data_IF_637347730776
#
_entry.id   IF_637347730776
#
_cell.length_a   1.000
_cell.length_b   1.000
_cell.length_c   1.000
_cell.angle_alpha   90.00
_cell.angle_beta   90.00
_cell.angle_gamma   90.00
#
_symmetry.space_group_name_H-M   'P 1'
#
loop_
_entity.id
_entity.type
_entity.pdbx_description
1 polymer ?
#
# COMPACT_ATOMS: atom_id res chain seq x y z
N UNK A 1 -38.63 8.95 12.17
CA UNK A 1 -38.15 8.94 11.35
C UNK A 1 -36.39 9.59 12.01
N UNK A 2 -35.85 8.93 12.64
CA UNK A 2 -34.30 9.52 13.23
C UNK A 2 -33.35 9.72 11.94
N UNK A 3 -33.56 10.98 11.83
CA UNK A 3 -32.41 11.97 10.71
C UNK A 3 -30.93 11.10 11.07
N UNK A 4 -30.37 10.69 9.71
CA UNK A 4 -29.18 9.90 9.94
C UNK A 4 -27.82 10.80 9.97
N UNK A 5 -27.21 11.06 11.10
CA UNK A 5 -26.52 11.91 11.11
C UNK A 5 -25.63 12.27 9.87
N UNK A 6 -25.29 13.43 9.23
CA UNK A 6 -24.94 14.03 8.19
C UNK A 6 -23.23 14.06 8.36
N UNK A 7 -22.72 12.55 7.78
CA UNK A 7 -20.95 12.61 7.76
C UNK A 7 -20.48 13.72 7.55
N UNK A 8 -19.96 14.96 8.51
CA UNK A 8 -19.03 15.66 8.55
C UNK A 8 -17.88 15.65 8.31
N UNK A 9 -17.26 15.36 6.77
CA UNK A 9 -16.45 15.21 5.91
C UNK A 9 -15.18 16.31 6.45
N UNK A 10 -14.21 15.92 7.55
CA UNK A 10 -13.24 16.76 7.91
C UNK A 10 -12.11 17.00 7.03
N UNK A 11 -11.92 17.63 5.83
CA UNK A 11 -11.04 17.02 4.58
C UNK A 11 -9.62 17.80 5.64
N UNK A 12 -9.46 18.33 6.24
CA UNK A 12 -8.15 18.53 6.61
C UNK A 12 -7.27 17.23 7.32
N UNK A 13 -7.79 16.35 7.76
CA UNK A 13 -7.05 14.89 8.33
C UNK A 13 -6.82 13.99 6.83
N UNK A 14 -7.59 14.33 5.48
CA UNK A 14 -6.90 13.39 4.49
C UNK A 14 -5.90 14.04 3.71
N UNK A 15 -5.84 15.71 3.75
CA UNK A 15 -5.30 16.42 3.29
C UNK A 15 -3.46 15.82 3.94
N UNK A 16 -3.45 15.81 5.13
CA UNK A 16 -2.10 15.43 6.08
C UNK A 16 -2.01 14.20 5.14
N UNK A 17 -3.04 13.08 5.35
CA UNK A 17 -3.00 11.43 5.05
C UNK A 17 -2.10 11.43 3.58
N UNK A 18 -2.83 12.32 2.41
CA UNK A 18 -2.14 12.54 1.20
C UNK A 18 -0.98 12.98 1.07
N UNK A 19 -0.41 13.98 1.92
CA UNK A 19 0.59 14.34 1.84
C UNK A 19 1.84 13.72 2.68
N UNK A 20 1.56 12.94 3.66
CA UNK A 20 2.13 11.73 4.58
C UNK A 20 2.58 10.63 3.14
N UNK A 21 1.56 10.77 2.18
CA UNK A 21 1.56 9.39 1.63
C UNK A 21 2.25 10.10 0.13
N UNK A 22 2.14 11.28 0.02
CA UNK A 22 3.29 11.50 -1.45
C UNK A 22 4.42 11.51 -0.73
N UNK A 23 4.67 11.99 0.09
CA UNK A 23 6.34 11.84 0.80
C UNK A 23 7.05 10.35 0.77
N UNK A 24 6.06 9.49 1.40
CA UNK A 24 7.03 7.90 0.75
C UNK A 24 6.80 7.22 -0.61
N UNK A 25 5.78 8.15 -1.15
CA UNK A 25 6.20 7.65 -3.15
C UNK A 25 7.12 8.19 -3.24
N UNK A 26 7.22 9.34 -3.03
CA UNK A 26 8.81 10.31 -3.62
C UNK A 26 10.18 9.69 -2.32
N UNK A 27 10.08 9.25 -1.50
CA UNK A 27 11.26 8.58 -0.65
C UNK A 27 11.44 7.27 -1.63
N UNK A 28 10.18 6.61 -1.77
CA UNK A 28 10.72 5.30 -2.47
C UNK A 28 11.12 5.37 -4.02
N UNK A 29 10.71 6.33 -4.57
CA UNK A 29 11.15 6.30 -5.58
C UNK A 29 12.94 7.13 -6.23
N UNK A 30 13.26 7.64 -4.77
CA UNK A 30 14.24 8.49 -4.04
C UNK A 30 15.37 7.05 -4.15
N UNK A 31 14.72 6.44 -4.11
CA UNK A 31 15.88 5.08 -3.16
C UNK A 31 16.12 4.45 -4.32
N UNK A 32 15.01 4.14 -5.16
CA UNK A 32 15.19 3.35 -6.55
C UNK A 32 16.30 4.44 -7.28
N UNK A 33 16.31 5.51 -7.14
CA UNK A 33 17.23 6.33 -8.38
C UNK A 33 18.90 5.72 -8.21
N UNK A 34 19.88 5.60 -8.93
CA UNK A 34 20.96 5.30 -9.56
C UNK A 34 21.09 4.30 -9.44
N UNK A 35 20.28 3.29 -9.55
CA UNK A 35 20.31 1.49 -10.15
C UNK A 35 20.51 1.43 -11.32
N UNK A 36 21.35 0.54 -12.03
CA UNK A 36 21.61 0.28 -13.59
C UNK A 36 20.48 -0.50 -13.86
N UNK A 37 19.67 0.54 -15.07
CA UNK A 37 18.41 -0.46 -15.28
C UNK A 37 18.62 -1.93 -16.46
N UNK A 38 18.45 -2.89 -15.74
CA UNK A 38 17.68 -4.04 -16.70
C UNK A 38 16.80 -4.76 -16.03
N UNK A 39 16.41 -5.75 -16.89
CA UNK A 39 14.77 -6.49 -16.66
C UNK A 39 15.10 -6.87 -15.17
N UNK A 40 15.73 -7.57 -14.58
CA UNK A 40 15.83 -8.26 -13.23
C UNK A 40 15.20 -6.81 -12.04
N UNK A 41 16.32 -5.71 -12.42
CA UNK A 41 15.85 -4.79 -11.25
C UNK A 41 15.10 -4.14 -11.75
N UNK A 42 14.06 -3.95 -12.68
CA UNK A 42 13.07 -3.51 -12.79
C UNK A 42 11.85 -4.66 -12.39
N UNK A 43 12.01 -6.30 -12.48
CA UNK A 43 11.13 -6.59 -11.74
C UNK A 43 10.93 -6.42 -10.13
N UNK A 44 12.55 -6.56 -9.86
CA UNK A 44 12.97 -6.72 -8.49
C UNK A 44 12.09 -5.36 -7.55
N UNK A 45 12.08 -3.90 -8.40
CA UNK A 45 11.23 -2.56 -8.00
C UNK A 45 10.35 -2.38 -8.18
N UNK A 46 9.89 -2.98 -9.23
CA UNK A 46 7.95 -2.36 -9.35
C UNK A 46 7.08 -3.23 -8.01
N UNK A 47 7.16 -4.04 -7.05
CA UNK A 47 6.65 -4.37 -6.11
C UNK A 47 6.83 -3.06 -5.06
N UNK A 48 7.92 -2.59 -4.67
CA UNK A 48 8.47 -1.46 -3.74
C UNK A 48 7.73 -0.12 -4.59
N UNK A 49 7.36 -0.20 -5.36
CA UNK A 49 6.61 1.39 -5.97
C UNK A 49 5.24 0.93 -6.14
N UNK A 50 4.52 -0.02 -6.73
CA UNK A 50 3.34 -0.21 -6.59
C UNK A 50 2.50 -0.18 -4.99
N UNK A 51 2.40 -0.59 -4.15
CA UNK A 51 2.17 -0.34 -2.79
C UNK A 51 1.78 0.92 -2.35
N UNK A 52 3.18 1.83 -2.26
CA UNK A 52 3.12 2.94 -2.49
C UNK A 52 2.01 4.39 -2.88
N UNK A 53 1.97 3.79 -4.29
CA UNK A 53 1.67 4.32 -5.17
C UNK A 53 -0.37 4.22 -5.49
N UNK A 54 -0.43 2.98 -5.02
CA UNK A 54 -1.61 2.12 -4.80
C UNK A 54 -2.40 3.56 -3.25
N UNK A 55 -1.76 3.26 -2.41
CA UNK A 55 -1.98 3.78 -1.08
C UNK A 55 -2.06 5.31 -1.12
N UNK A 56 -0.94 6.02 -2.12
CA UNK A 56 -1.52 7.70 -1.93
C UNK A 56 -2.11 7.78 -3.18
N UNK A 57 -2.76 7.05 -4.09
CA UNK A 57 -4.14 7.23 -5.07
C UNK A 57 -5.13 7.02 -4.09
N UNK A 58 -5.10 6.46 -3.36
CA UNK A 58 -6.52 5.87 -2.68
C UNK A 58 -6.46 7.32 -1.76
N UNK A 59 -5.73 8.19 -1.29
CA UNK A 59 -5.53 8.99 0.07
C UNK A 59 -6.33 10.19 -0.88
N UNK A 60 -5.76 10.42 -2.26
CA UNK A 60 -6.04 11.82 -3.00
C UNK A 60 -7.43 11.43 -3.34
N UNK A 61 -7.56 9.93 -3.82
CA UNK A 61 -9.02 9.53 -4.41
C UNK A 61 -10.25 10.40 -3.12
N UNK A 62 -9.77 9.63 -2.11
CA UNK A 62 -10.76 9.71 -1.08
C UNK A 62 -10.85 11.61 -0.33
N UNK A 63 -9.89 12.41 -0.97
CA UNK A 63 -9.92 13.78 -0.96
C UNK A 63 -11.20 14.41 -2.01
N UNK A 64 -10.55 14.09 -3.46
CA UNK A 64 -11.41 14.19 -4.14
C UNK A 64 -13.00 13.82 -4.34
N UNK A 65 -13.22 12.49 -3.68
CA UNK A 65 -14.54 12.20 -3.62
C UNK A 65 -15.04 13.05 -2.39
N UNK A 66 -14.45 13.53 -1.55
CA UNK A 66 -14.53 13.83 -0.23
C UNK A 66 -14.99 15.80 -0.78
N UNK A 67 -14.29 15.93 -1.45
CA UNK A 67 -14.46 17.27 -2.11
C UNK A 67 -15.66 17.84 -2.86
N UNK A 68 -15.62 16.91 -3.88
CA UNK A 68 -16.96 16.41 -5.06
C UNK A 68 -17.77 16.36 -5.17
N UNK A 69 -17.74 14.67 -4.63
CA UNK A 69 -18.79 14.23 -5.02
C UNK A 69 -19.30 12.54 -2.97
N UNK A 70 -19.32 13.61 -2.17
CA UNK A 70 -19.81 13.47 -0.94
C UNK A 70 -20.95 12.24 -0.84
N UNK A 71 -21.97 12.84 -1.42
CA UNK A 71 -23.16 12.36 -1.86
C UNK A 71 -24.18 11.76 -2.92
N UNK A 72 -23.09 11.58 -3.92
CA UNK A 72 -23.31 11.66 -5.21
C UNK A 72 -23.16 9.79 -5.03
N UNK A 73 -23.86 9.23 -6.32
CA UNK A 73 -24.25 8.18 -6.85
C UNK A 73 -22.90 7.36 -7.33
N UNK A 74 -23.27 6.38 -6.98
CA UNK A 74 -21.63 5.49 -6.87
C UNK A 74 -20.91 5.50 -8.36
N UNK A 75 -21.52 6.12 -9.18
CA UNK A 75 -20.87 6.30 -10.81
C UNK A 75 -19.84 7.64 -10.66
N UNK A 76 -21.01 8.44 -9.97
CA UNK A 76 -19.78 9.91 -9.82
C UNK A 76 -18.65 9.78 -9.38
N UNK A 77 -19.23 9.04 -7.81
CA UNK A 77 -17.45 8.93 -6.86
C UNK A 77 -16.84 7.53 -7.34
N UNK A 78 -16.89 7.09 -7.98
CA UNK A 78 -15.30 6.35 -8.99
C UNK A 78 -15.01 7.29 -9.54
N UNK A 79 -15.79 7.59 -10.79
CA UNK A 79 -15.65 9.09 -11.30
C UNK A 79 -14.31 9.80 -10.94
N UNK A 80 -14.70 10.04 -9.85
CA UNK A 80 -13.73 11.13 -8.72
C UNK A 80 -12.80 10.43 -8.52
N UNK A 81 -13.01 9.53 -7.57
CA UNK A 81 -11.91 8.53 -6.95
C UNK A 81 -10.66 8.16 -8.46
N UNK A 82 -11.37 7.96 -9.13
CA UNK A 82 -10.22 7.60 -10.87
C UNK A 82 -9.38 8.88 -10.27
N UNK A 83 -10.15 10.24 -11.05
CA UNK A 83 -9.39 11.40 -11.74
C UNK A 83 -8.62 11.73 -10.22
N UNK A 84 -9.20 11.77 -8.69
CA UNK A 84 -7.86 11.68 -7.92
C UNK A 84 -6.52 11.13 -7.84
N UNK A 85 -7.03 9.50 -8.53
CA UNK A 85 -5.60 8.63 -8.67
C UNK A 85 -4.95 8.75 -9.36
N UNK A 86 -5.64 9.19 -10.83
CA UNK A 86 -4.80 9.28 -12.03
C UNK A 86 -3.27 10.31 -11.51
N UNK A 87 -3.41 11.26 -11.00
CA UNK A 87 -2.08 12.18 -11.11
C UNK A 87 -0.92 11.51 -10.11
N UNK A 88 -1.15 10.56 -9.24
CA UNK A 88 -0.14 9.45 -8.83
C UNK A 88 0.07 8.94 -10.02
N UNK A 89 -0.42 8.11 -10.20
CA UNK A 89 0.01 7.46 -11.04
C UNK A 89 1.25 7.68 -12.86
N UNK A 90 0.34 8.85 -12.54
CA UNK A 90 1.41 9.72 -13.68
C UNK A 90 2.75 10.15 -13.36
N UNK A 91 2.72 10.64 -11.59
CA UNK A 91 3.82 11.35 -10.94
C UNK A 91 4.56 9.99 -10.95
N UNK A 92 4.12 8.94 -10.38
CA UNK A 92 5.05 7.65 -10.16
C UNK A 92 5.68 7.13 -11.29
N UNK A 93 4.81 7.16 -12.73
CA UNK A 93 5.65 7.12 -13.76
C UNK A 93 7.29 7.60 -14.18
N UNK A 94 6.34 8.91 -14.54
CA UNK A 94 7.30 10.19 -14.42
C UNK A 94 8.52 10.00 -13.85
N UNK A 95 8.46 10.12 -12.22
CA UNK A 95 9.63 9.00 -11.12
C UNK A 95 10.46 8.46 -11.81
N UNK A 96 9.74 6.93 -12.25
CA UNK A 96 10.44 6.10 -12.84
C UNK A 96 11.03 6.20 -14.03
N UNK A 97 10.65 6.89 -15.21
CA UNK A 97 10.97 7.00 -16.27
C UNK A 97 12.30 8.05 -15.79
N UNK A 98 12.64 8.91 -14.98
CA UNK A 98 13.25 10.27 -14.69
C UNK A 98 14.32 9.23 -14.10
N UNK A 99 14.54 8.28 -12.88
CA UNK A 99 15.06 7.70 -12.08
C UNK A 99 16.25 6.49 -12.98
N UNK A 100 15.49 5.57 -13.76
CA UNK A 100 16.28 4.73 -14.63
C UNK A 100 16.21 4.93 -16.08
N UNK A 101 16.05 6.25 -16.39
CA UNK A 101 16.35 6.64 -17.91
C UNK A 101 15.28 5.69 -18.88
N UNK A 102 14.81 5.97 -20.20
CA UNK A 102 14.27 5.32 -21.56
C UNK A 102 14.38 3.61 -22.06
N UNK A 103 13.83 2.81 -21.35
CA UNK A 103 14.22 1.39 -21.80
C UNK A 103 12.98 0.41 -21.42
N UNK A 104 13.30 -0.01 -22.51
CA UNK A 104 11.83 -1.28 -22.69
C UNK A 104 11.49 -2.03 -21.62
N UNK A 105 11.95 -2.38 -20.64
CA UNK A 105 11.84 -2.96 -19.40
C UNK A 105 11.15 -1.73 -18.17
N UNK A 106 11.59 -0.74 -17.81
CA UNK A 106 11.34 0.64 -17.44
C UNK A 106 10.16 1.33 -17.77
N UNK A 107 9.64 1.28 -19.14
CA UNK A 107 8.52 1.38 -19.50
C UNK A 107 7.79 0.66 -19.42
N UNK A 108 7.87 -0.77 -19.16
CA UNK A 108 6.75 -1.73 -18.96
C UNK A 108 6.19 -0.99 -17.26
N UNK A 109 7.38 -1.31 -16.50
CA UNK A 109 6.97 -0.84 -14.92
C UNK A 109 6.35 0.40 -15.06
N UNK A 110 6.91 1.66 -15.47
CA UNK A 110 6.70 3.06 -15.83
C UNK A 110 5.20 3.24 -16.40
N UNK A 111 4.32 2.14 -17.11
CA UNK A 111 2.83 1.96 -17.20
C UNK A 111 2.54 1.00 -16.24
N UNK A 112 3.18 0.11 -15.81
CA UNK A 112 2.18 -0.46 -14.88
C UNK A 112 1.52 -0.29 -13.77
N UNK A 113 2.61 0.85 -12.96
CA UNK A 113 2.97 1.77 -11.88
C UNK A 113 1.74 2.98 -12.48
N UNK A 114 1.76 3.60 -13.43
CA UNK A 114 0.28 4.74 -13.85
C UNK A 114 -1.02 3.82 -13.74
N UNK A 115 -0.92 2.65 -13.85
CA UNK A 115 -2.41 2.25 -14.35
C UNK A 115 -2.73 1.84 -12.44
N UNK A 116 -1.75 1.88 -11.54
CA UNK A 116 -1.63 1.80 -10.35
C UNK A 116 -2.79 2.88 -10.02
N UNK A 117 -2.36 3.49 -10.18
CA UNK A 117 -3.10 4.96 -9.72
C UNK A 117 -4.44 5.05 -9.75
N UNK A 118 -5.04 4.77 -11.08
CA UNK A 118 -6.14 5.09 -11.12
C UNK A 118 -6.91 4.10 -10.49
N UNK A 119 -6.67 2.91 -10.44
CA UNK A 119 -7.02 1.69 -9.37
C UNK A 119 -7.07 1.40 -7.85
N UNK A 120 -5.64 3.06 -7.45
CA UNK A 120 -5.81 2.51 -6.09
C UNK A 120 -6.79 3.75 -6.15
N UNK A 121 -7.22 4.89 -6.58
CA UNK A 121 -8.26 5.88 -6.39
C UNK A 121 -9.28 5.55 -6.27
N UNK A 122 -9.83 4.05 -7.30
CA UNK A 122 -11.08 3.70 -7.14
C UNK A 122 -11.26 2.95 -6.24
N UNK A 123 -10.73 2.26 -4.66
CA UNK A 123 -11.06 2.13 -3.95
C UNK A 123 -11.50 3.06 -3.02
N UNK A 124 -11.23 4.64 -3.20
CA UNK A 124 -12.02 5.43 -2.64
C UNK A 124 -13.31 5.83 -2.46
N UNK A 125 -14.09 5.56 -4.21
CA UNK A 125 -15.24 4.96 -4.28
C UNK A 125 -16.00 4.25 -3.30
N UNK A 126 -15.92 3.83 -3.01
CA UNK A 126 -16.74 3.08 -2.40
C UNK A 126 -17.29 3.49 -0.59
N UNK A 127 -17.93 2.85 0.31
CA UNK A 127 -18.26 4.16 1.20
C UNK A 127 -18.51 2.84 2.88
N UNK A 128 -18.30 3.63 3.91
CA UNK A 128 -17.95 4.58 4.38
C UNK A 128 -16.67 5.49 3.66
N UNK A 129 -16.86 6.63 3.64
CA UNK A 129 -15.32 7.29 3.02
C UNK A 129 -14.80 7.38 4.09
N UNK A 130 -15.18 7.51 5.16
CA UNK A 130 -13.88 7.37 6.28
C UNK A 130 -13.42 6.31 6.96
N UNK A 131 -13.82 5.28 6.61
CA UNK A 131 -13.39 4.24 6.53
C UNK A 131 -12.45 3.76 5.93
N UNK A 132 -12.42 4.22 4.64
CA UNK A 132 -11.48 4.61 3.11
C UNK A 132 -10.87 4.89 3.41
N UNK A 133 -10.90 6.67 4.05
CA UNK A 133 -9.75 7.69 4.91
C UNK A 133 -9.15 7.05 5.83
N UNK A 134 -10.07 6.30 6.72
CA UNK A 134 -8.67 5.73 7.55
C UNK A 134 -7.73 4.38 7.44
N UNK A 135 -8.22 3.97 6.87
CA UNK A 135 -7.38 2.44 5.79
C UNK A 135 -6.13 2.80 4.88
N UNK A 136 -6.57 3.67 4.28
CA UNK A 136 -5.26 5.18 3.55
C UNK A 136 -4.45 5.45 4.59
N UNK A 137 -4.78 5.97 5.57
CA UNK A 137 -4.06 6.49 6.98
C UNK A 137 -3.22 5.44 7.27
N UNK A 138 -4.09 4.27 7.63
CA UNK A 138 -3.14 2.55 8.32
C UNK A 138 -2.25 2.34 7.22
N UNK A 139 -2.92 2.53 6.12
CA UNK A 139 -1.51 2.09 4.84
C UNK A 139 -0.34 2.72 4.66
N UNK A 140 -0.78 4.54 5.09
CA UNK A 140 0.68 5.22 5.63
C UNK A 140 1.63 5.15 6.38
N UNK A 141 0.84 4.40 7.66
CA UNK A 141 1.74 3.99 8.46
C UNK A 141 2.64 2.72 8.26
N UNK A 142 1.77 1.78 7.56
CA UNK A 142 2.21 0.67 7.28
C UNK A 142 3.64 0.51 6.48
N UNK A 143 3.45 1.19 5.37
CA UNK A 143 4.35 1.39 4.17
C UNK A 143 5.42 2.31 4.74
N UNK A 144 5.44 3.24 5.51
CA UNK A 144 6.29 4.13 7.24
C UNK A 144 7.07 2.79 7.83
N UNK A 145 6.20 1.96 8.41
CA UNK A 145 7.30 1.24 8.93
C UNK A 145 7.81 0.02 7.99
N UNK A 146 7.42 -0.47 6.82
CA UNK A 146 8.12 -1.24 5.88
C UNK A 146 9.14 -0.53 5.22
N UNK A 147 9.24 0.95 4.80
CA UNK A 147 10.23 1.64 4.08
C UNK A 147 11.41 1.92 5.79
N UNK A 148 11.40 1.64 6.65
CA UNK A 148 11.93 1.89 7.71
C UNK A 148 12.70 0.36 8.14
N UNK A 149 12.13 -0.53 7.89
CA UNK A 149 12.56 -1.78 8.12
C UNK A 149 13.57 -1.88 6.89
N UNK A 150 12.87 -1.73 5.71
CA UNK A 150 13.99 -1.54 4.06
C UNK A 150 15.17 -0.57 4.73
N UNK A 151 14.95 0.45 4.97
CA UNK A 151 16.79 1.54 5.13
C UNK A 151 17.32 0.45 6.54
N UNK A 152 16.82 0.38 7.52
CA UNK A 152 18.11 -0.58 8.94
C UNK A 152 17.86 -1.89 8.14
N UNK A 153 17.71 -2.57 6.70
CA UNK A 153 17.37 -3.98 6.77
C UNK A 153 18.51 -4.77 7.37
N UNK A 154 19.89 -4.66 6.66
CA UNK A 154 21.29 -4.96 7.34
C UNK A 154 21.86 -5.22 9.05
N UNK A 155 20.92 -4.18 9.52
CA UNK A 155 21.34 -3.86 10.58
C UNK A 155 20.37 -5.03 11.83
N UNK A 156 19.17 -4.55 10.96
CA UNK A 156 17.78 -5.62 11.87
C UNK A 156 17.99 -7.62 11.17
N UNK A 157 18.70 -7.39 10.18
CA UNK A 157 18.84 -9.29 9.79
C UNK A 157 19.73 -9.70 10.87
N UNK A 158 20.67 -8.68 11.13
CA UNK A 158 21.55 -10.02 12.20
C UNK A 158 21.12 -9.85 13.79
N UNK A 159 20.19 -9.29 14.10
CA UNK A 159 18.87 -9.64 15.00
C UNK A 159 18.70 -10.71 15.23
N UNK A 160 18.26 -11.31 13.99
CA UNK A 160 17.19 -12.71 13.69
C UNK A 160 18.22 -14.14 13.38
N UNK A 161 19.06 -13.81 13.42
CA UNK A 161 20.14 -14.88 13.00
C UNK A 161 21.59 -14.43 12.63
N UNK A 162 22.37 -15.70 12.87
CA UNK A 162 23.85 -15.64 11.98
C UNK A 162 23.76 -15.29 10.38
N UNK A 163 24.87 -14.88 9.85
CA UNK A 163 24.66 -14.68 8.60
C UNK A 163 26.09 -15.34 7.57
N UNK A 164 26.24 -16.54 8.00
CA UNK A 164 27.33 -17.33 8.10
C UNK A 164 27.47 -18.04 6.79
N UNK A 165 26.19 -18.40 6.76
CA UNK A 165 25.63 -19.32 5.31
C UNK A 165 24.92 -18.39 4.61
N UNK A 166 24.28 -18.98 3.68
CA UNK A 166 23.27 -18.26 2.35
C UNK A 166 21.87 -19.16 3.20
N UNK A 167 21.98 -19.94 3.91
CA UNK A 167 20.75 -20.53 4.45
C UNK A 167 20.44 -20.12 5.55
N UNK A 168 21.29 -19.65 6.74
CA UNK A 168 20.78 -18.81 7.43
C UNK A 168 20.58 -17.31 7.22
N UNK A 169 21.53 -16.88 6.10
CA UNK A 169 21.26 -15.23 6.13
C UNK A 169 19.32 -15.71 5.16
N UNK A 170 18.89 -16.20 4.66
CA UNK A 170 17.46 -16.84 3.98
C UNK A 170 16.47 -16.57 5.15
N UNK A 171 16.69 -17.68 6.36
CA UNK A 171 15.99 -17.38 7.90
C UNK A 171 16.07 -16.63 8.27
N UNK A 172 17.13 -15.94 8.80
CA UNK A 172 17.08 -14.36 9.31
C UNK A 172 16.29 -13.38 9.03
N UNK A 173 16.25 -12.81 7.17
CA UNK A 173 15.69 -12.60 6.21
C UNK A 173 14.03 -12.54 6.36
N UNK A 174 14.04 -13.95 6.26
CA UNK A 174 12.38 -14.30 6.14
C UNK A 174 11.52 -14.11 7.85
N UNK A 175 12.30 -13.87 8.68
CA UNK A 175 12.09 -13.61 10.39
C UNK A 175 11.50 -12.27 10.24
N UNK A 176 12.53 -11.35 9.36
CA UNK A 176 12.48 -9.98 9.90
C UNK A 176 11.48 -9.67 8.96
N UNK A 177 11.12 -10.14 7.72
CA UNK A 177 10.00 -10.11 7.38
C UNK A 177 8.61 -10.45 7.82
N UNK A 178 8.26 -11.62 8.36
CA UNK A 178 7.93 -11.95 8.51
C UNK A 178 7.27 -11.37 10.18
N UNK A 179 8.14 -10.81 11.08
CA UNK A 179 7.99 -9.77 11.83
C UNK A 179 7.76 -8.55 11.42
N UNK A 180 8.21 -8.08 10.51
CA UNK A 180 7.84 -6.75 10.37
C UNK A 180 6.69 -6.85 9.71
N UNK A 181 6.59 -7.46 9.09
CA UNK A 181 4.96 -7.89 8.85
C UNK A 181 3.66 -7.55 9.57
N UNK A 182 3.77 -8.30 10.69
CA UNK A 182 3.05 -8.38 12.12
C UNK A 182 3.00 -7.15 12.73
N UNK A 183 4.16 -6.59 12.78
CA UNK A 183 4.08 -5.13 13.49
C UNK A 183 3.22 -4.15 13.12
N UNK A 184 3.97 -4.22 11.49
CA UNK A 184 3.13 -3.15 10.35
C UNK A 184 1.43 -3.50 10.34
N UNK A 185 0.96 -5.16 10.43
CA UNK A 185 -0.40 -5.30 10.35
C UNK A 185 -0.99 -4.79 12.30
N UNK A 186 -0.22 -4.72 13.17
CA UNK A 186 -0.80 -4.08 14.39
C UNK A 186 -1.00 -2.11 14.26
N UNK A 187 0.12 -1.98 13.79
CA UNK A 187 0.54 -0.78 14.10
C UNK A 187 -1.20 -0.20 12.58
N UNK A 188 -1.25 -0.51 11.70
CA UNK A 188 -2.41 -0.76 10.80
C UNK A 188 -3.26 -0.31 11.13
N UNK A 189 -3.76 -1.57 12.52
CA UNK A 189 -5.21 -1.54 12.82
C UNK A 189 -5.30 -0.60 14.09
N UNK A 190 -4.21 -0.49 14.65
CA UNK A 190 -4.58 0.54 16.06
C UNK A 190 -4.84 2.38 15.38
N UNK A 191 -4.13 1.79 14.20
CA UNK A 191 -4.05 3.60 13.20
C UNK A 191 -5.64 3.37 12.73
N UNK A 192 -5.90 2.99 12.42
CA UNK A 192 -7.27 2.67 11.70
C UNK A 192 -8.39 2.77 12.56
N UNK A 193 -8.33 2.31 13.79
CA UNK A 193 -8.93 2.64 14.90
C UNK A 193 -9.16 4.00 15.53
N UNK A 194 -7.55 4.28 15.49
CA UNK A 194 -7.30 5.94 16.54
C UNK A 194 -8.11 6.96 15.36
N UNK A 195 -7.87 6.51 14.24
CA UNK A 195 -8.49 7.79 13.01
C UNK A 195 -10.12 7.47 13.09
N UNK A 196 -10.96 6.35 13.21
CA UNK A 196 -12.38 6.27 13.08
C UNK A 196 -12.77 6.70 14.50
N UNK A 197 -12.17 6.33 15.25
CA UNK A 197 -12.87 7.01 16.87
C UNK A 197 -12.94 8.03 17.09
N UNK A 198 -11.52 9.05 16.29
CA UNK A 198 -11.83 10.46 16.76
C UNK A 198 -12.48 11.53 15.54
N UNK A 199 -13.00 10.69 14.90
CA UNK A 199 -14.46 11.07 13.95
C UNK A 199 -15.48 11.78 14.32
N UNK A 200 -15.52 10.92 15.24
CA UNK A 200 -16.59 10.86 16.22
C UNK A 200 -17.78 10.45 15.40
N UNK A 201 -17.90 9.66 14.78
CA UNK A 201 -19.28 9.16 13.95
C UNK A 201 -19.68 7.63 14.27
N UNK A 202 -20.60 7.56 14.52
CA UNK A 202 -21.56 6.18 15.30
C UNK A 202 -21.28 5.30 13.49
N UNK A 203 -19.92 4.94 13.39
CA UNK A 203 -19.87 3.93 12.48
C UNK A 203 -20.21 2.51 12.76
N UNK A 204 -21.37 1.47 12.20
CA UNK A 204 -21.16 -0.10 12.53
C UNK A 204 -19.66 -0.58 12.59
N UNK A 205 -19.85 -1.20 13.48
CA UNK A 205 -18.51 -2.07 14.17
C UNK A 205 -17.83 -2.60 12.65
N UNK A 206 -18.13 -3.47 11.58
CA UNK A 206 -17.52 -3.98 10.92
C UNK A 206 -16.93 -2.95 9.68
N UNK A 207 -16.88 -1.37 9.91
CA UNK A 207 -15.72 -0.09 9.66
C UNK A 207 -14.58 -0.22 9.81
N UNK A 208 -14.39 -0.39 11.30
CA UNK A 208 -13.45 -0.89 11.83
C UNK A 208 -12.57 -1.88 11.60
N UNK A 209 -12.24 -3.19 11.40
CA UNK A 209 -11.72 -4.29 10.99
C UNK A 209 -11.16 -4.05 9.40
N UNK A 210 -12.92 -3.59 8.56
CA UNK A 210 -12.63 -3.50 7.32
C UNK A 210 -11.32 -2.37 7.32
N UNK A 211 -11.26 -0.86 7.57
CA UNK A 211 -10.53 0.02 7.52
C UNK A 211 -9.00 -0.64 8.07
N UNK A 212 -8.94 -1.50 8.96
CA UNK A 212 -7.57 -2.24 9.27
C UNK A 212 -7.05 -2.78 8.63
N UNK A 213 -8.15 -3.73 7.68
CA UNK A 213 -7.79 -4.33 6.42
C UNK A 213 -7.58 -3.77 5.45
N UNK A 214 -7.76 -2.56 5.03
CA UNK A 214 -7.51 -1.84 3.80
C UNK A 214 -6.07 -1.94 3.39
N UNK A 215 -5.33 -2.16 4.13
CA UNK A 215 -3.80 -1.72 3.58
C UNK A 215 -3.02 -3.37 3.28
N UNK A 216 -3.89 -4.24 3.59
CA UNK A 216 -3.10 -5.67 2.99
C UNK A 216 -4.53 -5.93 1.88
N UNK A 217 -5.38 -5.36 1.34
CA UNK A 217 -6.15 -5.08 0.42
C UNK A 217 -5.05 -4.54 -0.47
N UNK A 218 -4.57 -3.67 -0.41
CA UNK A 218 -3.79 -2.54 -1.20
C UNK A 218 -2.49 -3.74 -1.80
N UNK A 219 -1.99 -4.09 -0.56
CA UNK A 219 -0.90 -4.91 -1.02
C UNK A 219 -1.06 -6.35 -1.84
N UNK A 220 -2.41 -6.53 -1.29
CA UNK A 220 -2.54 -7.79 -2.09
C UNK A 220 -3.41 -7.46 -3.56
N UNK A 221 -3.87 -6.37 -3.86
CA UNK A 221 -4.05 -5.60 -5.12
C UNK A 221 -2.53 -5.20 -6.03
N UNK A 222 -1.39 -4.29 -5.39
CA UNK A 222 -0.11 -4.16 -5.47
C UNK A 222 0.43 -5.64 -6.32
N UNK A 223 0.01 -6.36 -5.28
CA UNK A 223 1.10 -7.83 -5.92
C UNK A 223 0.27 -8.37 -7.15
N UNK A 224 -1.13 -8.43 -7.22
CA UNK A 224 -1.71 -8.65 -8.74
C UNK A 224 -1.27 -7.89 -9.95
N UNK A 225 -1.16 -6.68 -9.42
CA UNK A 225 -0.72 -5.70 -10.96
C UNK A 225 0.33 -5.68 -10.84
N UNK A 226 1.31 -6.14 -9.86
CA UNK A 226 2.98 -6.44 -10.53
C UNK A 226 3.31 -7.96 -10.76
N UNK A 227 2.62 -8.82 -10.61
CA UNK A 227 2.36 -9.80 -11.24
C UNK A 227 1.96 -10.19 -13.15
N UNK A 228 0.93 -9.33 -13.06
CA UNK A 228 0.22 -8.92 -14.87
C UNK A 228 1.12 -8.14 -15.41
N UNK A 229 1.64 -6.77 -14.62
CA UNK A 229 2.67 -6.04 -15.60
C UNK A 229 3.93 -6.46 -15.27
N UNK A 230 4.48 -7.64 -14.38
CA UNK A 230 5.61 -8.25 -14.66
C UNK A 230 6.00 -9.18 -15.17
N UNK A 231 4.64 -10.00 -16.44
CA UNK A 231 4.84 -10.84 -17.08
C UNK A 231 5.64 -10.98 -18.05
N UNK A 232 6.51 -9.39 -18.89
CA UNK A 232 6.68 -9.26 -19.92
C UNK A 232 8.41 -9.45 -19.43
N UNK A 233 8.74 -8.45 -18.25
CA UNK A 233 9.50 -8.81 -17.54
C UNK A 233 10.39 -10.12 -17.07
N UNK A 234 9.45 -10.95 -16.59
CA UNK A 234 9.67 -12.10 -15.91
C UNK A 234 10.31 -13.01 -17.52
N UNK A 235 9.69 -12.60 -18.63
CA UNK A 235 10.46 -13.25 -19.89
C UNK A 235 11.48 -13.20 -20.15
N UNK A 236 11.73 -11.90 -20.52
CA UNK A 236 12.98 -11.21 -20.34
C UNK A 236 14.05 -11.79 -19.51
N UNK A 237 14.09 -11.91 -18.10
CA UNK A 237 15.01 -12.03 -17.32
C UNK A 237 15.47 -13.29 -17.60
N UNK A 238 14.10 -14.24 -17.62
CA UNK A 238 14.45 -16.08 -18.06
C UNK A 238 15.33 -16.23 -18.93
N UNK A 239 15.31 -15.08 -20.16
CA UNK A 239 16.80 -15.70 -21.46
C UNK A 239 17.81 -14.93 -20.71
N UNK A 240 17.70 -14.13 -20.12
CA UNK A 240 19.18 -13.62 -19.50
C UNK A 240 20.10 -14.51 -18.38
N UNK A 241 19.05 -15.06 -17.24
CA UNK A 241 20.13 -15.81 -16.22
C UNK A 241 18.34 -16.11 -15.44
N UNK A 242 18.95 -17.39 -15.38
CA UNK A 242 17.77 -18.83 -14.59
C UNK A 242 17.51 -18.30 -13.21
N UNK A 243 18.73 -17.71 -12.81
CA UNK A 243 19.40 -17.82 -11.42
C UNK A 243 18.28 -16.23 -10.78
N UNK A 244 17.85 -15.03 -11.51
CA UNK A 244 17.36 -14.13 -11.40
C UNK A 244 15.76 -14.44 -11.66
N UNK A 245 15.78 -15.27 -12.77
CA UNK A 245 14.21 -15.39 -13.13
C UNK A 245 13.73 -16.56 -11.37
N UNK A 246 13.86 -16.96 -10.97
CA UNK A 246 13.94 -18.28 -9.38
C UNK A 246 13.93 -16.93 -8.89
N UNK A 247 14.50 -16.04 -8.71
CA UNK A 247 14.15 -14.69 -7.63
C UNK A 247 12.69 -14.38 -7.61
N UNK A 248 12.66 -13.78 -8.86
CA UNK A 248 11.47 -13.03 -9.12
C UNK A 248 10.10 -13.64 -8.78
N UNK A 249 10.45 -15.46 -9.09
CA UNK A 249 9.07 -16.05 -8.93
C UNK A 249 8.71 -16.14 -7.97
N UNK A 250 9.72 -16.32 -6.88
CA UNK A 250 9.22 -16.40 -5.74
C UNK A 250 9.06 -14.87 -4.88
N UNK A 251 9.12 -13.82 -5.69
CA UNK A 251 8.56 -12.56 -4.78
C UNK A 251 6.99 -12.25 -4.75
N UNK A 252 6.32 -12.89 -5.97
CA UNK A 252 4.78 -12.79 -5.37
C UNK A 252 4.76 -13.60 -4.69
N UNK A 253 4.72 -14.97 -4.40
CA UNK A 253 4.12 -15.33 -2.71
C UNK A 253 4.67 -14.61 -1.56
N UNK A 254 6.06 -14.18 -1.33
CA UNK A 254 6.00 -13.31 -0.32
C UNK A 254 5.85 -12.02 -0.09
N UNK A 255 4.87 -11.70 -1.33
CA UNK A 255 4.12 -10.50 -1.11
C UNK A 255 2.47 -10.57 -1.33
N UNK A 256 2.56 -11.90 -1.37
CA UNK A 256 0.93 -12.26 -1.18
C UNK A 256 1.10 -12.93 0.66
N UNK A 257 1.96 -13.61 0.80
CA UNK A 257 2.35 -13.68 2.30
C UNK A 257 2.20 -12.27 3.41
N UNK A 258 2.77 -11.55 2.60
CA UNK A 258 2.94 -9.93 3.47
C UNK A 258 1.81 -9.34 3.31
N UNK A 259 0.81 -9.54 2.13
CA UNK A 259 -0.33 -8.77 2.37
C UNK A 259 -1.60 -9.22 3.03
N UNK A 260 -1.34 -10.75 2.92
CA UNK A 260 -2.39 -11.09 3.86
C UNK A 260 -1.98 -11.35 5.46
N UNK A 261 -1.02 -11.20 5.72
CA UNK A 261 -0.31 -11.31 7.34
C UNK A 261 -1.10 -9.85 7.56
N UNK A 262 -0.53 -8.45 6.98
CA UNK A 262 -1.42 -6.94 7.28
C UNK A 262 -2.22 -7.11 7.30
N UNK A 263 -3.42 -7.69 6.64
CA UNK A 263 -5.11 -7.82 6.43
C UNK A 263 -5.19 -8.19 7.95
N UNK A 264 -4.84 -9.47 7.89
CA UNK A 264 -5.95 -10.06 9.11
C UNK A 264 -5.13 -9.59 9.89
N UNK A 265 -3.77 -9.44 10.35
CA UNK A 265 -3.38 -8.59 11.58
C UNK A 265 -3.77 -7.55 11.95
N UNK A 266 -4.11 -6.20 11.20
CA UNK A 266 -4.95 -5.31 11.22
C UNK A 266 -5.97 -4.99 11.64
N UNK A 267 -6.98 -5.96 10.29
CA UNK A 267 -8.27 -5.90 10.33
C UNK A 267 -8.26 -6.86 11.96
N UNK A 268 -7.70 -7.66 12.81
CA UNK A 268 -7.78 -8.39 13.65
C UNK A 268 -8.08 -7.27 15.41
N UNK A 269 -7.14 -6.34 14.77
CA UNK A 269 -6.51 -4.83 15.88
C UNK A 269 -7.49 -4.18 15.96
N UNK A 270 -8.25 -3.81 14.98
CA UNK A 270 -9.04 -2.93 15.02
C UNK A 270 -10.28 -3.40 15.54
N UNK A 271 -10.40 -5.00 15.36
CA UNK A 271 -11.87 -4.89 15.94
C UNK A 271 -11.76 -5.67 17.58
N UNK A 272 -10.34 -6.20 18.08
CA UNK A 272 -10.28 -5.90 19.37
C UNK A 272 -10.09 -4.85 20.27
N UNK A 273 -9.63 -3.68 19.43
CA UNK A 273 -10.05 -2.24 20.04
C UNK A 273 -11.65 -1.80 20.08
N UNK A 274 -12.12 -2.24 19.24
CA UNK A 274 -13.62 -1.69 19.07
C UNK A 274 -14.20 -2.79 20.12
N UNK A 275 -14.16 -3.63 20.10
CA UNK A 275 -14.60 -4.52 20.65
C UNK A 275 -14.33 -4.19 22.21
N UNK A 276 -13.80 -3.49 22.98
CA UNK A 276 -13.45 -3.09 24.25
C UNK A 276 -14.07 -1.64 24.33
N UNK A 277 -14.20 -1.15 23.55
CA UNK A 277 -14.78 0.36 23.65
C UNK A 277 -16.76 0.07 23.67
N UNK A 278 -16.77 -1.34 23.48
CA UNK A 278 -18.58 -1.37 23.27
C UNK A 278 -18.70 -1.59 24.44
N UNK A 279 -19.77 -1.09 25.39
CA UNK A 279 -20.05 -0.94 26.57
C UNK A 279 -20.90 -2.47 26.72
N UNK A 280 -20.78 -3.19 27.41
CA UNK A 280 -21.36 -4.22 28.13
C UNK A 280 -23.25 -3.94 28.89
N UNK A 281 -23.91 -3.83 28.06
CA UNK A 281 -25.00 -3.68 28.49
C UNK A 281 -25.83 -4.89 29.36
#
# INVERSE_FOLDING_TARGET
>A
MTEKPVETWRPTRAVFVAGFALVLLFLTLFSAYGHVPGPAVAALVLPGVLTPTLIAAAALGVLSVGRFAPEAKIQKRLLYAVIGGLPIGLLAMGGMLAAYHSGPSVTYVAVTVAIAGPLGGLVAGARPISTIAAGAAAGVLASAIGLLVAYFQNDLVDLFGNQETVGSMADASYRLQLTSSIVSGIAAGAMAFGYLRRTGLALPWPAYPLAGGIPGLLTLGAALIGWIGGLPLSHAVAKESEFDAAIIANRLPEQVNHGLILLFAGAFVAMILVGRTLKRD
#
